data_IF_969471955698
#
_entry.id   IF_969471955698
#
_cell.length_a   1.000
_cell.length_b   1.000
_cell.length_c   1.000
_cell.angle_alpha   90.00
_cell.angle_beta   90.00
_cell.angle_gamma   90.00
#
_symmetry.space_group_name_H-M   'P 1'
#
loop_
_entity.id
_entity.type
_entity.pdbx_description
1 polymer ?
#
# COMPACT_ATOMS: atom_id res chain seq x y z
N UNK A 1 13.03 4.52 -22.93
CA UNK A 1 13.49 4.94 -21.51
C UNK A 1 12.54 6.29 -21.85
N UNK A 2 11.21 6.46 -20.73
CA UNK A 2 10.36 7.61 -21.01
C UNK A 2 11.14 9.29 -20.25
N UNK A 3 11.49 8.59 -19.49
CA UNK A 3 12.55 9.69 -18.30
C UNK A 3 13.55 10.53 -19.02
N UNK A 4 14.35 9.87 -19.85
CA UNK A 4 14.96 10.49 -21.21
C UNK A 4 15.03 11.26 -22.19
N UNK A 5 13.16 11.18 -22.65
CA UNK A 5 12.86 11.42 -23.25
C UNK A 5 11.93 13.08 -23.26
N UNK A 6 12.03 13.39 -22.03
CA UNK A 6 11.14 14.47 -21.78
C UNK A 6 12.09 15.44 -20.58
N UNK A 7 11.78 17.10 -20.95
CA UNK A 7 12.46 17.75 -20.02
C UNK A 7 11.88 18.24 -18.80
N UNK A 8 11.23 17.59 -18.12
CA UNK A 8 9.95 17.51 -17.11
C UNK A 8 10.04 16.33 -15.86
N UNK A 9 9.86 17.02 -14.42
CA UNK A 9 10.14 15.53 -13.49
C UNK A 9 8.59 14.71 -14.07
N UNK A 10 8.97 13.33 -13.84
CA UNK A 10 8.39 12.19 -14.25
C UNK A 10 8.09 11.54 -13.04
N UNK A 11 6.55 11.28 -12.92
CA UNK A 11 6.12 10.01 -11.92
C UNK A 11 5.66 8.81 -12.36
N UNK A 12 5.86 7.82 -11.38
CA UNK A 12 5.82 6.53 -11.42
C UNK A 12 4.46 5.87 -10.36
N UNK A 13 3.46 5.02 -11.26
CA UNK A 13 2.88 4.68 -10.27
C UNK A 13 3.56 3.10 -10.03
N UNK A 14 3.90 2.64 -8.86
CA UNK A 14 4.55 1.85 -8.52
C UNK A 14 3.58 0.22 -8.13
N UNK A 15 2.09 0.09 -8.15
CA UNK A 15 1.82 -1.05 -8.11
C UNK A 15 1.78 -2.00 -9.32
N UNK A 16 1.97 -1.30 -10.94
CA UNK A 16 1.89 -1.72 -11.86
C UNK A 16 3.21 -2.05 -12.59
N UNK A 17 4.38 -2.12 -11.14
CA UNK A 17 5.78 -2.58 -11.60
C UNK A 17 6.16 -3.38 -10.11
N UNK A 18 5.49 -4.30 -9.13
CA UNK A 18 5.99 -4.51 -8.00
C UNK A 18 7.32 -5.12 -7.80
N UNK A 19 7.66 -5.15 -8.74
CA UNK A 19 9.32 -5.96 -8.35
C UNK A 19 10.22 -5.14 -8.36
N UNK A 20 9.89 -3.28 -8.87
CA UNK A 20 10.74 -2.85 -9.29
C UNK A 20 10.82 -2.14 -7.25
N UNK A 21 11.67 -1.77 -7.02
CA UNK A 21 12.53 -0.62 -5.83
C UNK A 21 12.67 0.84 -6.15
N UNK A 22 12.12 1.44 -4.94
CA UNK A 22 12.87 3.01 -5.01
C UNK A 22 13.57 3.34 -6.15
N UNK A 23 14.53 2.34 -5.38
CA UNK A 23 16.01 2.99 -5.98
C UNK A 23 16.22 2.51 -7.43
N UNK A 24 15.64 1.44 -7.89
CA UNK A 24 15.68 1.41 -9.42
C UNK A 24 14.63 2.22 -9.62
N UNK A 25 13.43 2.69 -9.28
CA UNK A 25 12.81 3.77 -10.12
C UNK A 25 13.85 5.52 -10.04
N UNK A 26 14.18 5.36 -9.22
CA UNK A 26 15.12 6.60 -9.29
C UNK A 26 16.77 6.75 -10.28
N UNK A 27 17.16 5.56 -10.31
CA UNK A 27 17.85 4.75 -11.30
C UNK A 27 17.59 4.83 -12.64
N UNK A 28 15.93 4.55 -12.92
CA UNK A 28 15.27 4.87 -14.25
C UNK A 28 14.87 6.12 -14.43
N UNK A 29 15.01 7.46 -13.16
CA UNK A 29 15.14 8.42 -13.63
C UNK A 29 13.99 9.31 -13.33
N UNK A 30 12.95 8.16 -12.60
CA UNK A 30 11.46 8.64 -11.70
C UNK A 30 12.05 10.07 -10.69
N UNK A 31 11.09 11.03 -10.67
CA UNK A 31 11.10 11.93 -9.92
C UNK A 31 9.99 11.98 -8.67
N UNK A 32 9.24 11.10 -8.58
CA UNK A 32 8.06 10.94 -7.94
C UNK A 32 7.76 9.03 -8.19
N UNK A 33 7.61 8.69 -6.75
CA UNK A 33 6.93 7.38 -6.89
C UNK A 33 5.08 7.38 -5.87
N UNK A 34 4.32 7.51 -6.79
CA UNK A 34 2.64 7.38 -6.79
C UNK A 34 2.14 5.95 -6.32
N UNK A 35 1.43 5.72 -5.83
CA UNK A 35 1.19 3.87 -5.22
C UNK A 35 -0.95 4.31 -5.27
N UNK A 36 -1.21 5.37 -6.06
CA UNK A 36 -2.73 5.38 -6.12
C UNK A 36 -3.60 4.90 -4.82
N UNK A 37 -4.32 4.07 -4.83
CA UNK A 37 -5.53 3.58 -4.11
C UNK A 37 -4.81 2.37 -3.37
N UNK A 38 -3.58 1.97 -3.67
CA UNK A 38 -2.95 0.77 -3.08
C UNK A 38 -2.99 0.71 -1.39
N UNK A 39 -3.16 1.96 -0.78
CA UNK A 39 -3.16 2.12 0.53
C UNK A 39 -4.48 1.65 1.01
N UNK A 40 -5.08 2.25 0.43
CA UNK A 40 -6.93 1.96 0.56
C UNK A 40 -7.36 0.39 0.59
N UNK A 41 -6.69 -0.23 -0.83
CA UNK A 41 -7.10 -2.22 -0.71
C UNK A 41 -5.91 -2.73 -0.16
N UNK A 42 -5.26 -2.61 0.29
CA UNK A 42 -4.39 -3.03 1.25
C UNK A 42 -5.29 -2.81 2.76
N UNK A 43 -5.94 -1.89 3.26
CA UNK A 43 -6.85 -1.59 4.10
C UNK A 43 -7.60 -2.14 4.48
N UNK A 44 -8.71 -1.92 3.32
CA UNK A 44 -9.87 -3.42 3.16
C UNK A 44 -9.47 -4.43 3.00
N UNK A 45 -8.85 -5.18 2.09
CA UNK A 45 -8.30 -6.70 2.24
C UNK A 45 -8.75 -7.22 3.82
N UNK A 46 -8.32 -6.57 4.73
CA UNK A 46 -8.03 -7.36 6.11
C UNK A 46 -9.80 -7.58 6.52
N UNK A 47 -10.30 -6.51 5.86
CA UNK A 47 -11.80 -6.08 6.58
C UNK A 47 -12.68 -7.32 5.69
N UNK A 48 -12.51 -7.53 4.59
CA UNK A 48 -12.93 -8.76 3.57
C UNK A 48 -12.81 -9.71 4.46
N UNK A 49 -11.28 -9.88 4.57
CA UNK A 49 -10.95 -11.38 5.19
C UNK A 49 -11.46 -11.72 6.60
N UNK A 50 -11.94 -10.77 7.40
CA UNK A 50 -12.05 -10.95 8.84
C UNK A 50 -14.07 -10.94 8.61
N UNK A 51 -14.62 -9.94 7.86
CA UNK A 51 -16.26 -10.29 7.34
C UNK A 51 -16.20 -12.27 6.75
N UNK A 52 -15.59 -12.37 6.02
CA UNK A 52 -15.93 -13.91 5.48
C UNK A 52 -15.69 -14.65 6.67
N UNK A 53 -14.31 -14.51 7.34
CA UNK A 53 -14.61 -15.39 8.71
C UNK A 53 -15.74 -15.43 9.70
N UNK A 54 -16.19 -14.05 9.89
CA UNK A 54 -17.21 -14.16 11.13
C UNK A 54 -18.45 -14.86 10.22
N UNK A 55 -18.83 -14.22 9.22
CA UNK A 55 -20.19 -15.34 8.24
C UNK A 55 -19.55 -16.78 8.45
N UNK A 56 -18.49 -17.26 7.48
CA UNK A 56 -18.06 -18.64 7.61
C UNK A 56 -18.06 -19.60 8.56
N UNK A 57 -17.37 -18.99 9.72
CA UNK A 57 -16.87 -20.27 11.06
C UNK A 57 -17.60 -19.42 12.52
N UNK A 58 -17.89 -18.01 12.40
CA UNK A 58 -18.19 -17.28 13.44
C UNK A 58 -16.99 -16.87 14.65
N UNK A 59 -16.30 -17.05 14.09
CA UNK A 59 -14.75 -16.80 14.70
C UNK A 59 -14.18 -15.63 14.76
N UNK A 60 -13.06 -14.98 15.62
CA UNK A 60 -12.47 -14.00 15.57
C UNK A 60 -11.22 -13.75 15.50
N UNK A 61 -10.75 -14.61 15.05
CA UNK A 61 -9.01 -14.94 14.87
C UNK A 61 -8.41 -14.14 14.39
N UNK A 62 -9.13 -13.01 13.28
CA UNK A 62 -8.62 -12.06 12.72
C UNK A 62 -8.20 -10.86 13.65
N UNK A 63 -8.62 -11.20 15.11
CA UNK A 63 -8.20 -10.10 16.00
C UNK A 63 -6.58 -9.77 16.46
N UNK A 64 -6.38 -11.26 16.20
CA UNK A 64 -4.54 -11.41 16.82
C UNK A 64 -3.79 -10.11 15.79
N UNK A 65 -4.48 -9.81 14.57
CA UNK A 65 -4.17 -8.77 13.27
C UNK A 65 -3.87 -7.79 13.18
N UNK A 66 -5.05 -7.12 14.05
CA UNK A 66 -5.35 -6.24 14.51
C UNK A 66 -4.16 -4.88 14.77
N UNK A 67 -4.08 -3.92 14.36
CA UNK A 67 -3.11 -2.76 14.88
C UNK A 67 -3.49 -2.30 16.55
N UNK A 68 -2.79 -2.27 17.33
CA UNK A 68 -2.53 -1.61 18.77
C UNK A 68 -3.48 -0.48 18.69
N UNK A 69 -4.01 -0.19 19.26
CA UNK A 69 -4.93 0.64 20.03
C UNK A 69 -4.34 1.75 20.98
N UNK A 70 -3.19 1.60 21.13
CA UNK A 70 -2.58 2.62 22.09
C UNK A 70 -1.32 3.06 21.04
N UNK A 71 -0.50 2.27 19.99
CA UNK A 71 -0.02 2.51 18.84
C UNK A 71 -0.72 3.85 17.92
N UNK A 72 -2.16 3.66 17.57
CA UNK A 72 -3.05 4.24 16.87
C UNK A 72 -3.31 5.44 17.86
N UNK A 73 -3.50 5.32 19.32
CA UNK A 73 -3.78 6.48 19.64
C UNK A 73 -2.62 8.05 19.92
N UNK A 74 -0.78 6.83 19.62
CA UNK A 74 0.08 7.97 19.92
C UNK A 74 0.29 8.87 18.55
N UNK A 75 -0.55 7.69 17.19
CA UNK A 75 -0.10 8.96 16.45
C UNK A 75 -1.22 10.01 15.89
N UNK A 76 -2.62 9.52 16.58
CA UNK A 76 -3.93 10.33 16.41
C UNK A 76 -3.87 11.23 17.26
N UNK A 77 -3.03 11.47 18.51
CA UNK A 77 -4.02 12.40 20.01
C UNK A 77 -4.39 12.20 20.46
#
# INVERSE_FOLDING_TARGET
>A
QVTSAINAPFNVLAPFIPDASVTEFAAAGAKRISIGGALNWAAVAPLLKAGQEMIAQGTFTWTAATASGSEVKKLLG
#
